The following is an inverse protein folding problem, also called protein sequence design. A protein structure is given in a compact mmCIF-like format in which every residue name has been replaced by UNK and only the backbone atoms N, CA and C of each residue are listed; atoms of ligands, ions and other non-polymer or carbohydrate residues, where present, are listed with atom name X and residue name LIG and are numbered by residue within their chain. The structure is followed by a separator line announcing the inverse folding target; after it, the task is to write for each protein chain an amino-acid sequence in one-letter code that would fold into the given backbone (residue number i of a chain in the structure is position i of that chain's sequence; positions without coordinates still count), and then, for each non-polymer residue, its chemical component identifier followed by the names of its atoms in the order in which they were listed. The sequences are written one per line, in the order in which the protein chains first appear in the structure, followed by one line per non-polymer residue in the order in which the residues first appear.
data_IF_534368229657
#
_entry.id   IF_534368229657
#
_cell.length_a   1.000
_cell.length_b   1.000
_cell.length_c   1.000
_cell.angle_alpha   90.00
_cell.angle_beta   90.00
_cell.angle_gamma   90.00
#
_symmetry.space_group_name_H-M   'P 1'
#
loop_
_entity.id
_entity.type
_entity.pdbx_description
1 polymer ?
#
# COMPACT_ATOMS: atom_id res chain seq x y z
N UNK A 1 -4.42 26.86 -53.56
CA UNK A 1 -4.89 26.76 -52.51
C UNK A 1 -3.33 26.86 -51.48
N UNK A 2 -3.44 28.15 -50.31
CA UNK A 2 -2.21 28.03 -49.53
C UNK A 2 -2.04 26.59 -48.49
N UNK A 3 -0.70 26.41 -47.82
CA UNK A 3 -0.77 25.36 -46.75
C UNK A 3 -1.33 25.67 -45.13
N UNK A 4 -2.42 25.91 -44.99
CA UNK A 4 -3.30 25.84 -43.01
C UNK A 4 -1.88 25.83 -42.77
N UNK A 5 -1.51 27.10 -42.04
CA UNK A 5 -0.46 27.28 -40.37
C UNK A 5 -1.00 27.14 -39.71
N UNK A 6 -1.00 25.77 -38.88
CA UNK A 6 -0.97 25.53 -37.29
C UNK A 6 -0.44 26.04 -36.44
N UNK A 7 -0.63 27.52 -35.89
CA UNK A 7 -0.40 28.01 -34.48
C UNK A 7 -0.92 27.13 -33.38
N UNK A 8 0.08 26.35 -33.45
CA UNK A 8 0.22 25.74 -31.59
C UNK A 8 -0.13 26.87 -30.53
N UNK A 9 -1.14 27.20 -29.74
CA UNK A 9 -1.37 27.92 -29.21
C UNK A 9 0.00 27.93 -27.95
N UNK A 10 0.37 28.85 -27.46
CA UNK A 10 1.35 29.23 -26.64
C UNK A 10 0.98 28.64 -24.94
N UNK A 11 2.00 27.90 -25.06
CA UNK A 11 1.58 27.04 -23.44
C UNK A 11 1.78 28.22 -22.51
N UNK A 12 0.81 28.49 -21.59
CA UNK A 12 0.33 29.10 -21.00
C UNK A 12 1.35 29.11 -19.67
N UNK A 13 2.15 30.49 -19.62
CA UNK A 13 3.18 30.46 -18.69
C UNK A 13 2.30 29.72 -17.09
N UNK A 14 2.75 28.27 -17.11
CA UNK A 14 2.60 28.21 -15.37
C UNK A 14 3.49 28.95 -14.46
N UNK A 15 2.11 29.73 -13.95
CA UNK A 15 2.57 30.88 -12.44
C UNK A 15 2.77 29.59 -11.27
N UNK A 16 4.20 29.46 -11.59
CA UNK A 16 4.61 28.28 -10.06
C UNK A 16 4.83 29.13 -8.89
N UNK A 17 3.95 28.92 -8.15
CA UNK A 17 4.06 29.81 -6.87
C UNK A 17 5.07 29.09 -5.89
N UNK A 18 6.07 30.28 -5.36
CA UNK A 18 7.32 29.52 -4.46
C UNK A 18 6.31 29.45 -3.16
N UNK A 19 6.71 28.51 -2.53
CA UNK A 19 5.87 27.77 -1.13
C UNK A 19 5.89 28.59 -0.07
N UNK A 20 7.59 29.26 0.31
CA UNK A 20 7.76 30.21 1.16
C UNK A 20 7.42 31.83 0.64
N UNK A 21 6.97 32.08 -0.83
CA UNK A 21 6.25 33.01 -0.93
C UNK A 21 5.06 33.50 -0.75
N UNK A 22 4.25 32.55 -0.55
CA UNK A 22 2.84 32.15 -0.58
C UNK A 22 2.38 32.11 1.02
N UNK A 23 3.47 31.47 1.73
CA UNK A 23 3.30 31.29 3.54
C UNK A 23 3.60 32.80 3.71
N UNK A 24 4.70 33.63 3.22
CA UNK A 24 4.66 35.25 4.03
C UNK A 24 3.71 35.89 3.75
N UNK A 25 2.77 35.86 2.59
CA UNK A 25 1.71 36.62 2.24
C UNK A 25 0.75 36.45 2.81
N UNK A 26 0.43 35.18 3.08
CA UNK A 26 -0.73 34.90 3.78
C UNK A 26 -0.76 34.65 5.73
N UNK A 27 0.19 34.81 6.00
CA UNK A 27 0.59 34.84 7.46
C UNK A 27 -0.46 35.72 8.07
N UNK A 28 -0.77 34.89 9.04
CA UNK A 28 -1.86 35.80 10.01
C UNK A 28 -3.18 35.75 9.62
N UNK A 29 -3.73 35.63 8.21
CA UNK A 29 -5.04 35.71 7.48
C UNK A 29 -5.95 34.43 8.04
N UNK A 30 -7.12 34.70 7.40
CA UNK A 30 -7.93 33.49 7.63
C UNK A 30 -7.59 31.96 7.17
N UNK A 31 -7.87 31.14 7.69
CA UNK A 31 -7.64 29.64 7.32
C UNK A 31 -7.86 29.38 5.84
N UNK A 32 -8.76 29.79 5.15
CA UNK A 32 -9.43 29.58 3.43
C UNK A 32 -8.30 30.46 2.85
N UNK A 33 -7.52 30.84 3.63
CA UNK A 33 -5.68 31.60 2.52
C UNK A 33 -4.72 30.30 1.88
N UNK A 34 -4.95 29.49 2.88
CA UNK A 34 -4.18 28.03 2.47
C UNK A 34 -4.40 27.65 1.14
N UNK A 35 -5.66 27.94 0.79
CA UNK A 35 -5.80 27.26 -0.96
C UNK A 35 -4.73 27.73 -2.01
N UNK A 36 -4.43 29.25 -1.68
CA UNK A 36 -3.07 30.02 -2.26
C UNK A 36 -1.90 29.01 -2.61
N UNK A 37 -1.87 28.14 -1.43
CA UNK A 37 -0.58 26.92 -1.96
C UNK A 37 -1.09 26.12 -2.73
N UNK A 38 -2.31 25.36 -3.10
CA UNK A 38 -2.60 24.73 -4.64
C UNK A 38 -1.73 25.25 -5.84
N UNK A 39 -0.83 23.94 -6.30
CA UNK A 39 0.23 23.56 -7.51
C UNK A 39 1.37 24.22 -6.63
N UNK A 40 1.49 25.39 -5.37
CA UNK A 40 2.85 25.79 -4.94
C UNK A 40 3.85 24.96 -5.22
N UNK A 41 5.04 25.10 -5.26
CA UNK A 41 6.18 24.00 -5.52
C UNK A 41 7.52 24.79 -5.17
N UNK A 42 8.30 24.21 -4.20
CA UNK A 42 9.44 24.11 -4.32
C UNK A 42 10.49 23.26 -4.07
N UNK A 43 11.94 23.46 -4.64
CA UNK A 43 13.01 22.69 -4.63
C UNK A 43 14.10 22.87 -3.06
N UNK A 44 14.30 21.78 -2.56
CA UNK A 44 15.11 21.16 -1.19
C UNK A 44 15.41 20.77 -1.24
N UNK A 45 17.13 20.43 -1.03
CA UNK A 45 17.98 19.66 -1.26
C UNK A 45 17.47 18.51 -2.25
N UNK A 46 17.02 18.90 -3.20
CA UNK A 46 17.24 17.86 -4.55
C UNK A 46 15.92 17.39 -4.22
N UNK A 47 14.86 17.70 -3.45
CA UNK A 47 13.38 17.34 -3.53
C UNK A 47 12.35 18.28 -3.82
N UNK A 48 11.97 18.30 -4.91
CA UNK A 48 10.72 19.03 -5.83
C UNK A 48 9.37 18.35 -4.77
N UNK A 49 9.25 19.34 -3.76
CA UNK A 49 8.01 19.83 -3.00
C UNK A 49 6.70 20.38 -3.79
N UNK A 50 5.52 19.64 -3.33
CA UNK A 50 4.56 20.47 -4.35
C UNK A 50 3.51 20.15 -3.51
N UNK A 51 2.39 21.49 -3.22
CA UNK A 51 1.05 21.18 -2.50
C UNK A 51 -0.35 20.50 -3.77
N UNK A 52 -0.66 19.20 -3.51
CA UNK A 52 -1.52 18.73 -4.49
C UNK A 52 -3.05 19.06 -4.23
N UNK A 53 -2.93 19.03 -2.71
CA UNK A 53 -4.66 19.31 -2.24
C UNK A 53 -4.15 20.53 -0.94
N UNK A 54 -5.40 20.83 -0.49
CA UNK A 54 -5.56 22.00 0.73
C UNK A 54 -6.54 21.60 1.35
N UNK A 55 -6.39 21.28 2.79
CA UNK A 55 -7.38 21.37 3.88
C UNK A 55 -8.44 22.19 3.87
N UNK A 56 -9.82 22.35 3.47
CA UNK A 56 -10.57 23.09 4.15
C UNK A 56 -10.79 24.03 4.98
N UNK A 57 -10.37 23.53 6.16
CA UNK A 57 -10.08 24.22 7.67
C UNK A 57 -9.59 22.92 8.37
N UNK A 58 -8.97 23.73 9.94
CA UNK A 58 -7.92 23.15 10.85
C UNK A 58 -8.42 21.30 10.70
N UNK A 59 -9.77 20.64 10.45
CA UNK A 59 -10.31 19.73 11.08
C UNK A 59 -10.99 18.92 10.38
N UNK A 60 -11.02 19.21 8.81
CA UNK A 60 -11.18 18.89 7.69
C UNK A 60 -9.95 17.69 7.39
N UNK A 61 -10.07 16.80 6.10
CA UNK A 61 -8.79 15.78 6.18
C UNK A 61 -7.75 16.78 5.31
N UNK A 62 -6.31 15.70 6.33
CA UNK A 62 -5.27 16.62 5.82
C UNK A 62 -4.84 17.11 4.32
N UNK A 63 -4.42 18.04 4.23
CA UNK A 63 -3.91 18.52 2.67
C UNK A 63 -2.12 17.26 2.27
N UNK A 64 -2.35 17.12 1.02
CA UNK A 64 -1.60 16.03 0.11
C UNK A 64 -0.94 16.85 0.02
N UNK A 65 0.93 16.80 0.25
CA UNK A 65 2.47 17.01 -0.12
C UNK A 65 2.48 16.15 -1.15
N UNK A 66 3.09 16.28 -2.44
CA UNK A 66 3.84 15.40 -3.33
C UNK A 66 5.27 15.78 -3.21
N UNK A 67 5.77 14.91 -3.23
CA UNK A 67 7.48 15.36 -3.33
C UNK A 67 8.18 14.30 -4.10
N UNK A 68 8.62 14.22 -5.28
CA UNK A 68 9.78 14.08 -6.30
C UNK A 68 11.02 13.99 -6.09
N UNK A 69 11.44 12.71 -5.81
CA UNK A 69 13.21 12.80 -5.35
C UNK A 69 13.09 11.51 -6.28
N UNK A 70 14.89 11.34 -6.47
CA UNK A 70 15.36 10.08 -7.15
C UNK A 70 16.70 9.50 -6.31
N UNK A 71 16.52 9.12 -5.23
CA UNK A 71 17.33 8.12 -4.36
C UNK A 71 18.61 7.21 -5.50
N UNK A 72 19.53 7.16 -4.77
CA UNK A 72 20.32 6.32 -5.01
C UNK A 72 20.47 4.78 -5.05
N UNK A 73 19.70 4.29 -5.73
CA UNK A 73 18.90 2.97 -5.19
C UNK A 73 20.00 2.05 -5.63
N UNK A 74 20.25 0.49 -5.28
CA UNK A 74 20.81 -0.54 -6.40
C UNK A 74 20.01 -1.10 -7.23
N UNK A 75 20.50 -1.00 -8.23
CA UNK A 75 19.98 -1.30 -9.65
C UNK A 75 18.62 -2.75 -9.52
N UNK A 76 19.27 -3.88 -8.78
CA UNK A 76 18.64 -5.14 -8.17
C UNK A 76 17.15 -4.25 -7.92
N UNK A 77 17.19 -3.62 -6.76
CA UNK A 77 16.22 -3.11 -6.12
C UNK A 77 14.95 -2.63 -7.18
N UNK A 78 15.59 -1.52 -7.93
CA UNK A 78 14.40 -0.99 -9.22
C UNK A 78 14.04 -1.93 -10.20
N UNK A 79 14.44 -3.03 -10.39
CA UNK A 79 13.64 -4.34 -10.85
C UNK A 79 12.27 -4.47 -9.79
N UNK A 80 12.46 -4.56 -8.77
CA UNK A 80 11.15 -4.67 -8.07
C UNK A 80 10.72 -3.34 -7.67
N UNK A 81 9.57 -2.78 -7.54
CA UNK A 81 9.51 -1.26 -7.61
C UNK A 81 7.99 -1.51 -6.60
N UNK A 82 7.60 -2.57 -6.77
CA UNK A 82 6.40 -2.57 -5.94
C UNK A 82 7.00 -2.94 -4.36
N UNK A 83 7.94 -4.40 -4.20
CA UNK A 83 8.59 -4.48 -3.01
C UNK A 83 9.63 -3.54 -2.34
N UNK A 84 9.90 -2.51 -3.18
CA UNK A 84 11.10 -1.79 -3.02
C UNK A 84 10.37 -0.35 -2.33
N UNK A 85 9.24 0.41 -3.44
CA UNK A 85 8.27 1.24 -2.51
C UNK A 85 7.53 0.80 -1.35
N UNK A 86 7.44 -0.76 -1.08
CA UNK A 86 6.85 -0.70 0.22
C UNK A 86 7.82 -0.83 1.66
N UNK A 87 8.58 -1.31 1.22
CA UNK A 87 10.38 -0.73 2.26
C UNK A 87 10.34 0.65 2.32
N UNK A 88 10.64 1.58 1.70
CA UNK A 88 10.30 2.92 2.14
C UNK A 88 9.13 3.56 2.06
N UNK A 89 8.05 3.08 1.40
CA UNK A 89 6.97 3.49 2.69
C UNK A 89 6.62 3.14 4.16
N UNK A 90 6.96 1.93 4.24
CA UNK A 90 7.21 1.36 5.73
C UNK A 90 8.03 2.69 6.68
N UNK A 91 9.65 2.96 6.23
CA UNK A 91 10.57 3.54 6.45
C UNK A 91 9.37 5.46 7.23
N UNK A 92 9.49 5.68 5.84
CA UNK A 92 8.53 6.73 5.45
C UNK A 92 7.23 6.88 6.69
N UNK A 93 6.36 6.13 7.04
CA UNK A 93 5.40 6.32 7.96
C UNK A 93 6.00 6.30 9.69
N UNK A 94 7.34 5.44 10.10
CA UNK A 94 7.99 5.88 11.22
C UNK A 94 8.76 7.04 11.57
N UNK A 95 9.44 7.42 10.54
CA UNK A 95 9.71 9.16 10.14
C UNK A 95 8.72 9.86 10.05
N UNK A 96 7.82 9.67 9.49
CA UNK A 96 6.51 11.06 9.29
C UNK A 96 5.92 10.59 11.17
N UNK A 97 5.51 9.54 11.43
CA UNK A 97 4.70 9.43 13.21
C UNK A 97 5.82 9.97 14.07
N UNK A 98 7.35 10.01 13.75
CA UNK A 98 7.92 10.46 14.86
C UNK A 98 8.06 12.52 15.15
N UNK A 99 7.94 12.41 13.24
CA UNK A 99 8.33 14.05 13.18
C UNK A 99 6.72 14.82 12.98
N UNK A 100 5.57 13.83 13.36
CA UNK A 100 4.56 14.95 13.47
C UNK A 100 4.24 15.17 14.97
N UNK A 101 4.04 16.52 15.30
CA UNK A 101 4.24 17.21 16.51
C UNK A 101 2.09 18.08 16.16
N UNK A 102 1.55 18.57 17.26
CA UNK A 102 0.74 19.34 17.19
C UNK A 102 1.27 20.75 17.15
N UNK A 103 0.70 21.59 16.10
CA UNK A 103 1.59 22.64 15.85
C UNK A 103 0.05 23.81 15.78
N UNK A 104 -1.03 23.15 16.39
CA UNK A 104 -2.02 24.11 16.67
C UNK A 104 -3.40 23.73 17.03
N UNK A 105 -4.63 24.04 16.02
CA UNK A 105 -5.40 23.42 16.45
C UNK A 105 -6.25 21.76 15.32
N UNK A 106 -7.29 21.11 15.69
CA UNK A 106 -7.57 20.26 15.25
C UNK A 106 -6.01 19.39 14.34
N UNK A 107 -5.89 19.14 13.10
CA UNK A 107 -4.96 18.40 12.50
C UNK A 107 -3.29 19.51 12.25
N UNK A 108 -3.54 20.22 12.82
CA UNK A 108 -2.68 21.47 12.40
C UNK A 108 -1.05 20.97 13.50
N UNK A 109 0.02 20.24 12.44
CA UNK A 109 0.95 19.71 12.51
C UNK A 109 0.96 18.13 12.08
N UNK A 110 0.35 17.52 11.86
CA UNK A 110 0.16 16.30 11.63
C UNK A 110 0.75 15.77 10.31
N UNK A 111 1.89 14.53 10.52
CA UNK A 111 2.31 14.46 9.17
C UNK A 111 2.08 12.79 9.38
N UNK A 112 1.94 12.01 8.22
CA UNK A 112 1.39 11.04 7.98
C UNK A 112 1.23 10.13 6.60
N UNK A 113 0.84 8.74 6.62
CA UNK A 113 0.72 8.00 5.19
C UNK A 113 -0.05 6.75 5.90
N UNK A 114 -1.16 6.41 5.32
CA UNK A 114 -1.85 5.41 6.05
C UNK A 114 -1.17 4.22 6.58
N UNK A 115 -1.54 3.60 7.49
CA UNK A 115 -0.69 2.77 8.36
C UNK A 115 -0.52 1.51 7.28
N UNK A 116 0.65 1.17 6.90
CA UNK A 116 0.52 -0.08 6.53
C UNK A 116 0.43 -1.26 6.83
N UNK A 117 -0.29 -2.17 6.68
CA UNK A 117 -0.36 -3.83 7.18
C UNK A 117 0.75 -4.51 6.54
N UNK A 118 0.31 -6.00 7.11
CA UNK A 118 1.68 -7.15 6.70
C UNK A 118 1.81 -7.28 5.10
N UNK A 119 0.33 -7.47 4.18
CA UNK A 119 0.42 -6.88 2.71
C UNK A 119 1.44 -6.02 2.23
N UNK A 120 2.14 -6.60 1.35
CA UNK A 120 3.33 -5.52 0.09
C UNK A 120 2.22 -5.25 -1.05
N UNK A 121 1.62 -3.91 -1.26
CA UNK A 121 0.97 -3.72 -2.03
C UNK A 121 1.39 -2.51 -2.90
N UNK A 122 1.09 -2.02 -4.07
CA UNK A 122 1.47 -0.89 -4.82
C UNK A 122 0.44 0.29 -3.99
N UNK A 123 1.54 1.50 -3.41
CA UNK A 123 0.69 2.20 -2.83
C UNK A 123 0.61 3.89 -3.36
N UNK A 124 -0.06 4.37 -3.73
CA UNK A 124 -0.10 6.02 -3.93
C UNK A 124 0.76 6.97 -3.45
N UNK A 125 1.31 6.51 -1.63
CA UNK A 125 1.82 7.12 -0.82
C UNK A 125 3.01 6.93 -1.57
N UNK A 126 3.90 5.73 -2.07
CA UNK A 126 5.12 5.63 -2.72
C UNK A 126 5.14 5.17 -3.51
N UNK A 127 5.70 5.49 -4.85
CA UNK A 127 5.54 4.88 -6.34
C UNK A 127 6.79 5.30 -6.54
N UNK A 128 7.56 3.86 -7.25
CA UNK A 128 9.17 3.66 -8.09
C UNK A 128 8.73 4.01 -8.97
N UNK A 129 8.91 4.27 -10.22
CA UNK A 129 9.51 4.33 -11.69
C UNK A 129 10.79 3.27 -11.92
N UNK A 130 10.72 2.59 -13.41
CA UNK A 130 11.45 2.09 -13.65
C UNK A 130 13.19 2.86 -13.42
N UNK A 131 13.18 4.21 -13.60
CA UNK A 131 14.52 5.10 -13.52
C UNK A 131 14.34 5.09 -12.45
N UNK A 132 14.44 4.79 -11.03
CA UNK A 132 14.82 4.98 -10.15
C UNK A 132 14.51 6.45 -9.62
N UNK A 133 13.31 7.03 -9.86
CA UNK A 133 12.48 7.89 -9.08
C UNK A 133 11.34 7.45 -8.63
N UNK A 134 11.27 8.10 -7.09
CA UNK A 134 9.86 8.02 -6.38
C UNK A 134 9.03 8.85 -6.41
N UNK A 135 7.79 9.04 -6.88
CA UNK A 135 6.83 10.14 -5.73
C UNK A 135 5.97 9.53 -4.43
N UNK A 136 6.52 10.57 -3.72
CA UNK A 136 5.94 10.73 -2.53
C UNK A 136 4.81 10.80 -2.33
N UNK A 137 4.01 10.90 -1.46
CA UNK A 137 2.64 11.96 -1.52
C UNK A 137 2.11 11.40 0.65
N UNK A 138 2.31 12.74 1.42
CA UNK A 138 1.86 12.70 2.49
C UNK A 138 0.69 13.32 2.83
N UNK A 139 0.19 13.33 3.78
CA UNK A 139 -0.72 13.97 4.55
C UNK A 139 -0.06 14.97 5.43
N UNK A 140 -0.35 16.30 5.21
CA UNK A 140 0.23 17.13 5.61
C UNK A 140 -0.81 17.93 6.90
N UNK A 141 -0.96 17.96 8.14
CA UNK A 141 -1.90 19.33 8.98
C UNK A 141 -1.42 20.83 8.28
N UNK A 142 -1.81 21.63 8.00
CA UNK A 142 -1.41 22.72 7.55
C UNK A 142 -1.64 23.53 9.22
N UNK A 143 -0.84 24.04 9.89
CA UNK A 143 -0.62 24.83 10.97
C UNK A 143 -1.81 25.96 11.21
N UNK A 144 -2.39 26.08 12.29
CA UNK A 144 -3.02 27.11 12.22
C UNK A 144 -2.96 27.19 14.37
N UNK A 145 -4.12 28.55 14.37
CA UNK A 145 -4.72 29.01 15.81
C UNK A 145 -5.99 29.72 15.62
N UNK A 146 -6.82 29.39 16.29
CA UNK A 146 -8.04 30.56 15.77
C UNK A 146 -8.60 30.31 14.42
N UNK A 147 -7.76 29.39 13.75
CA UNK A 147 -8.45 30.22 12.03
C UNK A 147 -7.99 30.69 11.72
N UNK A 148 -6.35 31.44 12.34
CA UNK A 148 -5.50 31.99 11.35
C UNK A 148 -4.13 31.27 10.77
N UNK A 149 -3.79 31.71 9.90
CA UNK A 149 -2.49 30.74 9.19
C UNK A 149 -1.39 31.23 10.56
N UNK A 150 -0.11 30.30 10.83
CA UNK A 150 0.67 30.35 11.19
C UNK A 150 1.96 30.25 10.21
N UNK A 151 2.40 30.68 9.31
CA UNK A 151 3.24 30.72 8.30
C UNK A 151 4.55 29.76 8.71
N UNK A 152 5.35 30.27 9.43
CA UNK A 152 6.40 29.99 10.41
C UNK A 152 6.35 28.18 10.58
N UNK A 153 5.58 27.80 11.25
CA UNK A 153 4.99 26.46 11.23
C UNK A 153 4.58 25.62 10.29
N UNK A 154 3.93 26.08 9.28
CA UNK A 154 3.87 25.57 8.10
C UNK A 154 4.93 25.05 7.29
N UNK A 155 5.77 26.55 7.05
CA UNK A 155 7.40 26.30 6.42
C UNK A 155 7.96 25.37 7.27
N UNK A 156 8.52 25.44 8.51
CA UNK A 156 9.06 24.32 9.11
C UNK A 156 7.74 22.70 8.62
N UNK A 157 7.05 22.57 8.50
CA UNK A 157 6.28 21.43 8.42
C UNK A 157 6.75 20.91 6.88
N UNK A 158 6.55 21.88 5.83
CA UNK A 158 6.46 21.44 4.67
C UNK A 158 7.95 21.36 4.26
N UNK A 159 8.79 22.53 4.22
CA UNK A 159 10.09 22.49 3.77
C UNK A 159 11.27 21.66 4.63
N UNK A 160 11.25 21.63 6.12
CA UNK A 160 12.14 21.31 6.56
C UNK A 160 11.91 19.85 7.26
N UNK A 161 10.58 19.17 7.73
CA UNK A 161 9.70 18.06 8.42
C UNK A 161 9.43 17.28 7.47
N UNK A 162 9.38 17.67 6.43
CA UNK A 162 8.67 16.72 5.19
C UNK A 162 10.12 16.13 4.76
N UNK A 163 10.84 16.94 4.27
CA UNK A 163 11.77 16.74 3.56
C UNK A 163 12.99 15.99 4.30
N UNK A 164 12.93 15.93 5.55
CA UNK A 164 13.70 15.07 6.60
C UNK A 164 13.23 13.68 6.49
N UNK A 165 11.52 13.72 6.64
CA UNK A 165 11.08 12.36 7.04
C UNK A 165 11.56 11.44 5.67
N UNK A 166 11.17 12.49 3.97
CA UNK A 166 11.35 11.67 3.18
C UNK A 166 13.30 10.94 2.61
N UNK A 167 13.98 12.01 3.42
CA UNK A 167 15.17 11.92 3.26
C UNK A 167 15.75 10.27 4.31
N UNK A 168 15.22 10.34 5.39
CA UNK A 168 15.46 9.29 6.81
C UNK A 168 14.90 7.93 5.33
N UNK A 169 13.58 8.21 4.79
CA UNK A 169 12.73 7.09 4.69
C UNK A 169 13.71 6.23 3.13
N UNK A 170 14.42 7.27 2.56
CA UNK A 170 15.26 6.77 1.08
C UNK A 170 16.44 6.14 1.72
N UNK A 171 17.27 6.40 2.55
CA UNK A 171 18.37 5.74 3.19
C UNK A 171 18.08 4.55 3.49
N UNK A 172 18.17 3.39 2.38
CA UNK A 172 18.09 2.16 2.82
C UNK A 172 19.45 1.80 3.09
N UNK A 173 19.12 0.31 4.05
CA UNK A 173 19.66 -0.72 4.35
C UNK A 173 19.36 -1.83 3.44
N UNK A 174 21.04 -1.98 2.80
CA UNK A 174 21.03 -2.86 1.85
C UNK A 174 20.42 -4.14 2.02
N UNK A 175 21.00 -5.02 3.40
CA UNK A 175 20.84 -5.93 3.53
C UNK A 175 19.08 -6.44 3.87
N UNK A 176 18.73 -4.97 4.54
CA UNK A 176 17.08 -5.08 5.17
C UNK A 176 16.30 -5.08 3.75
N UNK A 177 16.92 -4.20 2.74
CA UNK A 177 16.23 -3.76 1.44
C UNK A 177 16.75 -5.72 1.01
N UNK A 178 16.95 -6.01 0.68
CA UNK A 178 17.43 -7.05 0.10
C UNK A 178 16.63 -8.10 0.66
N UNK A 179 16.92 -8.62 1.64
CA UNK A 179 15.53 -8.86 2.77
C UNK A 179 14.06 -9.14 1.95
N UNK A 180 13.62 -7.98 2.11
CA UNK A 180 12.27 -7.32 1.65
C UNK A 180 12.44 -8.11 0.52
N UNK A 181 12.94 -7.72 -0.69
CA UNK A 181 12.81 -7.46 -2.20
C UNK A 181 12.70 -9.26 -2.52
N UNK A 182 13.79 -9.78 -1.37
CA UNK A 182 13.69 -11.71 -1.89
C UNK A 182 12.49 -12.44 -1.76
N UNK A 183 12.13 -11.80 -0.24
CA UNK A 183 10.47 -12.14 0.44
C UNK A 183 9.50 -11.99 -0.56
N UNK A 184 9.85 -10.77 -1.03
CA UNK A 184 8.66 -10.68 -2.14
C UNK A 184 8.61 -11.36 -3.61
N UNK A 185 9.90 -11.47 -3.80
CA UNK A 185 10.06 -12.53 -5.00
C UNK A 185 9.64 -13.89 -4.71
N UNK A 186 10.38 -14.27 -3.86
CA UNK A 186 10.15 -16.14 -3.36
C UNK A 186 8.38 -16.43 -3.82
N UNK A 187 7.56 -15.48 -3.14
CA UNK A 187 6.30 -14.99 -3.33
C UNK A 187 5.76 -15.40 -4.15
N UNK A 188 6.12 -14.48 -5.48
CA UNK A 188 5.45 -14.44 -6.96
C UNK A 188 6.54 -15.38 -8.07
N UNK A 189 7.59 -16.27 -7.34
CA UNK A 189 8.01 -17.22 -8.12
C UNK A 189 6.94 -18.36 -7.85
N UNK A 190 7.13 -18.16 -6.32
CA UNK A 190 6.19 -19.89 -6.32
C UNK A 190 4.52 -19.99 -6.75
N UNK A 191 4.28 -18.37 -7.04
CA UNK A 191 2.87 -18.45 -7.38
C UNK A 191 2.74 -18.50 -8.45
N UNK A 192 3.98 -18.33 -9.46
CA UNK A 192 4.13 -18.35 -10.88
C UNK A 192 4.21 -19.52 -11.32
N UNK A 193 4.37 -20.82 -10.50
CA UNK A 193 4.69 -22.13 -10.34
C UNK A 193 3.44 -22.92 -10.46
N UNK A 194 2.52 -22.27 -9.14
CA UNK A 194 1.06 -23.27 -9.01
C UNK A 194 0.39 -23.81 -10.13
N UNK A 195 0.29 -23.45 -11.39
CA UNK A 195 -0.71 -23.34 -12.15
C UNK A 195 0.07 -24.76 -12.93
N UNK A 196 1.25 -24.61 -13.78
CA UNK A 196 2.15 -25.59 -13.93
C UNK A 196 1.97 -27.33 -12.99
N UNK A 197 2.45 -26.58 -11.84
CA UNK A 197 2.30 -27.92 -10.95
C UNK A 197 1.30 -28.20 -10.45
N UNK A 198 -0.08 -28.20 -11.21
CA UNK A 198 -1.59 -28.61 -10.32
C UNK A 198 -2.19 -27.75 -9.41
N UNK A 199 -1.13 -26.95 -9.04
CA UNK A 199 -1.37 -26.20 -7.63
C UNK A 199 -2.68 -24.66 -7.65
N UNK A 200 -3.59 -25.40 -6.74
CA UNK A 200 -4.14 -23.42 -6.89
C UNK A 200 -3.85 -23.10 -5.49
N UNK A 201 -2.70 -23.48 -4.29
CA UNK A 201 -2.07 -22.93 -3.03
C UNK A 201 -0.78 -23.83 -2.84
N UNK A 202 -0.33 -22.79 -2.09
CA UNK A 202 0.82 -23.80 -1.70
C UNK A 202 1.16 -22.70 0.16
N UNK A 203 1.25 -23.87 1.06
CA UNK A 203 1.53 -23.71 2.24
C UNK A 203 2.70 -24.18 2.84
N UNK A 204 3.74 -23.33 2.63
CA UNK A 204 5.07 -23.75 3.31
C UNK A 204 5.59 -24.24 4.49
N UNK A 205 6.30 -25.05 4.99
CA UNK A 205 6.35 -25.54 6.39
C UNK A 205 7.40 -24.72 6.68
N UNK A 206 7.22 -24.35 8.25
CA UNK A 206 7.24 -23.57 9.43
C UNK A 206 6.65 -22.08 9.40
N UNK A 207 5.82 -22.40 8.50
CA UNK A 207 4.46 -21.01 8.68
C UNK A 207 3.69 -20.49 9.76
N UNK A 208 3.85 -19.35 9.99
CA UNK A 208 2.88 -19.08 11.35
C UNK A 208 1.58 -18.54 11.29
N UNK A 209 0.51 -19.70 10.69
CA UNK A 209 -0.86 -19.10 10.20
C UNK A 209 -1.50 -18.37 11.22
N UNK A 210 -1.71 -18.26 12.62
CA UNK A 210 -2.27 -17.59 13.85
C UNK A 210 -1.92 -16.68 13.55
N UNK A 211 -2.87 -15.69 14.23
CA UNK A 211 -2.78 -14.31 14.48
C UNK A 211 -2.78 -13.55 15.98
N UNK A 212 -2.04 -13.47 16.35
CA UNK A 212 -2.23 -12.64 17.57
C UNK A 212 -3.67 -12.39 18.29
N UNK A 213 -4.88 -11.75 17.79
CA UNK A 213 -5.46 -11.25 18.10
C UNK A 213 -6.93 -11.81 16.87
N UNK A 214 -8.27 -11.34 16.86
CA UNK A 214 -9.12 -11.84 15.94
C UNK A 214 -9.02 -10.43 14.63
N UNK A 215 -8.73 -9.14 15.29
CA UNK A 215 -8.63 -8.01 14.59
C UNK A 215 -6.91 -7.33 14.70
N UNK A 216 -6.01 -8.58 14.96
CA UNK A 216 -4.63 -8.42 14.57
C UNK A 216 -3.73 -9.19 13.48
N UNK A 217 -3.30 -8.16 13.03
CA UNK A 217 -2.19 -8.45 11.60
C UNK A 217 -0.92 -9.08 11.91
N UNK A 218 -0.78 -8.85 13.14
CA UNK A 218 0.56 -9.57 13.90
C UNK A 218 0.68 -11.48 14.13
N UNK A 219 1.13 -11.83 14.38
CA UNK A 219 1.69 -13.57 14.09
C UNK A 219 1.02 -14.14 15.20
N UNK A 220 0.61 -15.14 16.11
CA UNK A 220 0.74 -15.66 17.43
C UNK A 220 2.20 -15.83 18.10
N UNK A 221 2.38 -15.17 18.61
CA UNK A 221 3.95 -15.65 19.45
C UNK A 221 3.64 -16.96 20.24
N UNK A 222 4.64 -17.85 19.69
CA UNK A 222 4.69 -19.51 20.46
C UNK A 222 3.89 -20.18 19.73
N UNK A 223 3.57 -20.02 18.59
CA UNK A 223 2.23 -20.82 17.95
C UNK A 223 3.33 -21.96 16.82
N UNK A 224 2.64 -23.17 17.27
CA UNK A 224 3.11 -24.33 16.08
C UNK A 224 2.90 -24.14 14.95
N UNK A 225 4.16 -24.09 14.20
CA UNK A 225 4.37 -24.01 13.28
C UNK A 225 3.72 -24.72 11.87
N UNK A 226 3.33 -24.50 10.53
CA UNK A 226 2.74 -25.45 9.93
C UNK A 226 3.54 -26.92 9.50
N UNK A 227 3.46 -27.84 9.58
CA UNK A 227 3.60 -28.57 8.85
C UNK A 227 3.06 -29.78 7.79
N UNK A 228 3.22 -29.69 7.05
CA UNK A 228 2.07 -30.17 5.47
C UNK A 228 3.07 -32.11 5.60
N UNK A 229 1.28 -32.47 5.57
CA UNK A 229 1.12 -34.24 5.37
C UNK A 229 1.91 -34.62 4.29
N UNK A 230 2.39 -35.86 4.89
CA UNK A 230 3.85 -36.72 3.35
C UNK A 230 2.86 -36.64 2.12
N UNK A 231 1.60 -36.83 2.40
CA UNK A 231 0.65 -37.14 1.04
C UNK A 231 0.25 -36.14 0.37
N UNK A 232 0.41 -34.66 0.78
CA UNK A 232 0.14 -33.26 0.47
C UNK A 232 1.49 -32.22 -0.06
N UNK A 233 2.62 -33.07 0.74
CA UNK A 233 4.27 -32.62 0.68
C UNK A 233 4.36 -32.50 -0.75
N UNK A 234 4.87 -30.73 -1.26
CA UNK A 234 5.60 -30.98 -2.20
C UNK A 234 6.82 -30.18 -2.65
N UNK A 235 7.37 -29.91 -3.39
CA UNK A 235 8.88 -29.24 -3.11
C UNK A 235 8.75 -28.15 -4.63
N UNK A 236 8.85 -26.64 -3.98
CA UNK A 236 8.95 -25.91 -5.13
C UNK A 236 10.58 -25.29 -5.11
N UNK A 237 11.18 -25.56 -5.96
CA UNK A 237 12.44 -24.59 -6.37
C UNK A 237 11.95 -23.37 -6.97
N UNK A 238 13.14 -22.46 -5.74
CA UNK A 238 12.82 -21.19 -6.51
C UNK A 238 14.20 -20.61 -6.81
N UNK A 239 14.91 -19.16 -7.30
CA UNK A 239 16.24 -18.34 -7.50
C UNK A 239 16.87 -18.73 -6.27
N UNK A 240 16.18 -18.64 -5.17
CA UNK A 240 16.29 -18.62 -3.77
C UNK A 240 16.32 -20.32 -2.89
N UNK A 241 16.36 -20.93 -3.48
CA UNK A 241 16.05 -22.16 -2.94
C UNK A 241 14.95 -23.18 -2.82
N UNK A 242 15.10 -24.22 -2.35
CA UNK A 242 14.21 -25.28 -2.65
C UNK A 242 13.14 -24.38 -1.33
N UNK A 243 12.05 -24.61 -1.49
CA UNK A 243 10.81 -24.67 -0.16
C UNK A 243 9.68 -25.94 -0.31
N UNK A 244 10.06 -26.53 0.74
CA UNK A 244 8.89 -28.06 0.98
C UNK A 244 7.83 -27.33 1.57
N UNK A 245 6.70 -27.92 1.19
CA UNK A 245 5.16 -27.38 2.06
C UNK A 245 4.71 -28.21 1.67
N UNK A 246 3.06 -27.74 1.72
CA UNK A 246 1.59 -28.60 1.21
C UNK A 246 1.28 -27.77 0.25
N UNK A 247 1.26 -28.42 -1.00
CA UNK A 247 0.15 -28.21 -2.37
C UNK A 247 -0.89 -28.54 -1.97
N UNK A 248 -2.10 -27.31 -1.93
CA UNK A 248 -3.58 -27.54 -2.89
C UNK A 248 -3.67 -27.63 -4.16
N UNK A 249 -4.16 -29.20 -4.49
CA UNK A 249 -4.36 -29.50 -5.63
C UNK A 249 -5.52 -29.06 -6.42
N UNK A 250 -5.73 -28.40 -7.92
CA UNK A 250 -6.48 -27.97 -8.39
C UNK A 250 -7.99 -29.25 -8.30
N UNK A 251 -9.47 -28.68 -8.00
CA UNK A 251 -9.94 -29.58 -7.83
C UNK A 251 -11.01 -29.28 -6.20
N UNK A 252 -11.49 -30.01 -5.88
CA UNK A 252 -12.07 -29.82 -4.57
C UNK A 252 -11.10 -30.36 -3.40
N UNK A 253 -11.08 -29.68 -2.66
CA UNK A 253 -10.39 -30.27 -1.07
C UNK A 253 -11.28 -30.11 -0.01
N UNK A 254 -11.22 -30.50 0.80
CA UNK A 254 -12.15 -30.35 2.19
C UNK A 254 -11.69 -30.27 3.14
N UNK A 255 -11.41 -29.01 4.09
CA UNK A 255 -10.47 -29.13 5.24
C UNK A 255 -11.56 -29.67 6.28
N UNK A 256 -11.23 -30.49 7.34
CA UNK A 256 -12.39 -31.35 7.94
C UNK A 256 -11.79 -31.01 9.67
N UNK A 257 -12.28 -31.53 10.10
CA UNK A 257 -11.51 -31.55 11.98
C UNK A 257 -12.90 -30.76 13.28
N UNK A 258 -12.39 -31.11 14.34
CA UNK A 258 -13.40 -30.42 15.48
C UNK A 258 -13.29 -29.13 15.44
N UNK A 259 -14.18 -28.51 16.35
CA UNK A 259 -14.67 -26.99 16.55
C UNK A 259 -12.53 -26.53 17.05
N UNK A 260 -12.45 -25.49 16.92
CA UNK A 260 -11.19 -24.85 17.16
C UNK A 260 -9.72 -25.36 16.66
N UNK A 261 -9.53 -26.34 15.91
CA UNK A 261 -8.56 -26.75 15.52
C UNK A 261 -7.99 -26.02 14.81
N UNK A 262 -7.85 -24.97 14.08
CA UNK A 262 -7.55 -24.22 13.21
C UNK A 262 -7.81 -23.97 11.59
N UNK A 263 -8.45 -25.05 11.29
CA UNK A 263 -9.01 -25.04 10.12
C UNK A 263 -9.57 -24.08 9.91
N UNK A 264 -10.67 -22.74 10.14
CA UNK A 264 -10.53 -21.59 10.38
C UNK A 264 -9.14 -20.31 9.41
N UNK A 265 -8.31 -20.89 10.31
CA UNK A 265 -6.54 -20.13 10.75
C UNK A 265 -6.06 -20.41 9.24
N UNK A 266 -6.13 -22.03 8.84
CA UNK A 266 -5.77 -22.58 7.62
C UNK A 266 -6.25 -21.74 6.45
N UNK A 267 -7.75 -21.70 6.17
CA UNK A 267 -8.35 -20.86 4.76
C UNK A 267 -8.45 -19.58 5.15
N UNK A 268 -7.89 -19.28 6.12
CA UNK A 268 -7.74 -17.52 5.98
C UNK A 268 -6.24 -17.49 5.37
N UNK A 269 -5.14 -18.22 5.89
CA UNK A 269 -4.22 -18.06 5.41
C UNK A 269 -3.80 -18.21 4.15
N UNK A 270 -5.24 -19.43 3.40
CA UNK A 270 -4.95 -19.20 2.06
C UNK A 270 -5.59 -18.41 1.09
N UNK A 271 -6.70 -17.69 2.04
CA UNK A 271 -7.74 -16.50 1.66
C UNK A 271 -6.52 -15.34 1.31
N UNK A 272 -5.30 -14.87 2.10
CA UNK A 272 -4.38 -14.21 2.27
C UNK A 272 -3.74 -14.20 1.08
N UNK A 273 -3.26 -15.55 1.21
CA UNK A 273 -2.10 -15.80 0.19
C UNK A 273 -2.26 -15.42 -1.38
N UNK A 274 -3.02 -14.61 -1.82
CA UNK A 274 -3.26 -14.41 -2.78
C UNK A 274 -2.74 -13.00 -3.14
N UNK A 275 -2.39 -12.26 -1.78
CA UNK A 275 -1.15 -11.42 -1.11
C UNK A 275 0.24 -12.03 -0.77
N UNK A 276 1.08 -10.85 -1.09
CA UNK A 276 2.60 -11.16 -0.56
C UNK A 276 2.39 -10.24 0.80
N UNK A 277 2.90 -10.96 1.84
CA UNK A 277 3.19 -10.75 3.43
C UNK A 277 4.76 -10.11 3.26
N UNK A 278 4.70 -8.75 4.16
CA UNK A 278 6.25 -9.30 4.40
C UNK A 278 7.14 -10.07 5.35
N UNK A 279 8.50 -9.84 5.76
CA UNK A 279 9.81 -10.59 6.28
C UNK A 279 9.48 -10.87 7.70
N UNK A 280 9.00 -12.36 8.32
CA UNK A 280 8.32 -12.19 9.82
C UNK A 280 6.80 -11.63 9.81
N UNK A 281 5.84 -11.71 8.97
CA UNK A 281 4.45 -12.34 9.09
C UNK A 281 3.98 -13.32 9.14
N UNK A 282 5.00 -14.80 8.92
CA UNK A 282 4.83 -15.92 9.75
C UNK A 282 3.91 -16.74 7.79
N UNK A 283 3.12 -16.01 7.00
CA UNK A 283 2.66 -16.43 6.03
C UNK A 283 3.03 -16.01 4.61
N UNK A 284 4.28 -15.47 4.58
CA UNK A 284 5.22 -15.17 3.72
C UNK A 284 5.73 -16.20 2.80
N UNK A 285 5.17 -17.66 2.93
CA UNK A 285 4.91 -18.88 2.30
C UNK A 285 3.55 -19.71 2.18
N UNK A 286 3.02 -18.64 2.67
CA UNK A 286 1.53 -18.80 2.08
C UNK A 286 1.11 -18.14 0.78
N UNK A 287 1.19 -19.28 -0.26
CA UNK A 287 0.84 -18.09 -1.45
C UNK A 287 -0.13 -19.14 -2.45
N UNK A 288 -0.94 -18.33 -2.64
CA UNK A 288 -2.70 -18.62 -3.44
C UNK A 288 -2.99 -18.13 -5.08
N UNK A 289 -2.99 -18.96 -6.15
CA UNK A 289 -3.60 -18.19 -7.01
C UNK A 289 -3.87 -16.58 -6.67
N UNK A 290 -4.08 -15.69 -7.86
CA UNK A 290 -4.65 -14.47 -7.62
C UNK A 290 -6.15 -14.60 -7.85
N UNK A 291 -6.66 -15.54 -8.75
CA UNK A 291 -8.09 -15.36 -9.30
C UNK A 291 -8.80 -16.03 -7.51
N UNK A 292 -8.10 -16.36 -6.96
CA UNK A 292 -8.85 -17.09 -5.68
C UNK A 292 -9.85 -16.14 -4.91
N UNK A 293 -11.26 -16.46 -4.84
CA UNK A 293 -12.14 -15.50 -4.09
C UNK A 293 -13.01 -16.11 -2.85
N UNK A 294 -13.17 -15.86 -1.95
CA UNK A 294 -13.94 -16.07 -0.72
C UNK A 294 -14.89 -15.81 -1.11
N UNK A 295 -15.85 -16.59 -0.69
CA UNK A 295 -17.63 -16.72 -1.34
C UNK A 295 -18.06 -17.09 0.39
N UNK A 296 -18.93 -16.34 0.51
CA UNK A 296 -19.69 -16.30 1.77
C UNK A 296 -21.44 -15.15 1.52
N UNK A 297 -22.11 -16.17 2.71
CA UNK A 297 -23.36 -15.09 2.77
C UNK A 297 -23.71 -14.00 2.99
N UNK A 298 -24.21 -13.13 2.50
CA UNK A 298 -24.03 -11.39 2.54
C UNK A 298 -25.96 -11.17 1.75
N UNK A 299 -26.00 -11.41 3.17
CA UNK A 299 -27.55 -11.39 3.19
C UNK A 299 -28.27 -9.75 3.05
N UNK A 300 -28.98 -9.47 1.97
CA UNK A 300 -29.37 -8.27 1.99
C UNK A 300 -28.75 -7.40 1.01
N UNK A 301 -28.26 -7.43 0.26
CA UNK A 301 -27.11 -7.09 -0.71
C UNK A 301 -28.10 -6.94 -2.23
N UNK A 302 -27.78 -5.90 -3.01
CA UNK A 302 -28.43 -5.70 -3.88
C UNK A 302 -27.86 -7.14 -5.04
N UNK A 303 -28.61 -7.25 -5.87
CA UNK A 303 -28.31 -8.19 -7.11
C UNK A 303 -28.77 -7.90 -8.43
N UNK A 304 -28.29 -7.22 -9.03
CA UNK A 304 -28.53 -6.59 -10.71
C UNK A 304 -27.98 -7.37 -12.09
N UNK A 305 -28.66 -7.71 -12.77
CA UNK A 305 -28.39 -8.83 -13.58
C UNK A 305 -27.62 -9.69 -13.62
N UNK A 306 -27.60 -10.46 -13.10
CA UNK A 306 -26.55 -11.84 -12.75
C UNK A 306 -27.21 -13.18 -13.36
N UNK A 307 -27.03 -13.94 -13.89
CA UNK A 307 -27.38 -15.04 -14.07
C UNK A 307 -27.14 -16.37 -12.90
N UNK A 308 -28.06 -16.89 -12.09
CA UNK A 308 -28.06 -17.94 -11.28
C UNK A 308 -28.67 -19.50 -11.58
N UNK A 309 -29.09 -19.08 -12.24
CA UNK A 309 -29.76 -20.22 -13.07
C UNK A 309 -29.01 -21.79 -12.36
N UNK A 310 -27.83 -21.61 -12.43
CA UNK A 310 -27.31 -22.98 -11.39
C UNK A 310 -27.31 -23.42 -10.84
N UNK A 311 -27.56 -22.41 -9.30
CA UNK A 311 -27.99 -22.54 -8.60
C UNK A 311 -29.29 -21.94 -7.85
N UNK A 312 -30.35 -21.70 -8.11
CA UNK A 312 -31.58 -21.17 -8.34
C UNK A 312 -32.58 -21.29 -9.25
N UNK A 313 -33.01 -22.58 -9.74
CA UNK A 313 -34.47 -22.19 -10.75
C UNK A 313 -35.37 -21.57 -11.00
N UNK A 314 -36.05 -21.13 -10.11
CA UNK A 314 -37.07 -20.77 -10.03
C UNK A 314 -37.44 -19.93 -8.71
N UNK A 315 -38.13 -18.51 -8.97
CA UNK A 315 -38.06 -17.94 -7.76
C UNK A 315 -39.81 -17.60 -7.86
N UNK A 316 -40.30 -17.18 -6.77
CA UNK A 316 -41.75 -17.01 -6.51
C UNK A 316 -42.00 -15.69 -6.90
N UNK A 317 -42.92 -15.93 -7.97
CA UNK A 317 -43.73 -14.81 -8.89
C UNK A 317 -43.29 -15.25 -10.39
N UNK A 318 -42.58 -16.12 -10.81
CA UNK A 318 -42.07 -16.69 -12.13
C UNK A 318 -41.20 -15.61 -12.64
N UNK A 319 -40.66 -15.12 -11.34
CA UNK A 319 -39.39 -14.36 -11.85
C UNK A 319 -37.82 -14.89 -12.47
N UNK A 320 -37.85 -14.78 -13.54
CA UNK A 320 -36.49 -15.34 -13.79
C UNK A 320 -35.37 -15.14 -12.83
N UNK A 321 -35.01 -15.94 -13.06
CA UNK A 321 -33.22 -16.74 -12.20
C UNK A 321 -32.34 -16.23 -13.30
N UNK A 322 -32.25 -16.11 -14.81
CA UNK A 322 -31.19 -15.61 -15.59
C UNK A 322 -31.34 -14.10 -16.05
N UNK A 323 -30.29 -13.17 -16.55
CA UNK A 323 -30.58 -11.76 -16.38
C UNK A 323 -30.62 -12.15 -18.39
#
# INVERSE_FOLDING_TARGET
MPPVSYRYPMVAKLVVHIISDVLRRIDGRGYKAYRELLGASETIQGLRIKVTRVQGDPFAPPSVVRIDVKPRLPQWAIHYPVATADYIYRQLYRALRRLSARLGEGHSGLLGVPRPGPVMLRRSGVELDNSGRLVVRVWAGLPSRRRRVLADAAENLLLHRIPRAVQEAVRVDAEALRRHVDTWRLQEEIRSKLPRLGLVAFIGDGSILPRRCGSCDDPLPGAVPFESPPSLRVEVETSLGSVTGMGVRRGVTVIAGTAFHGKTTLLEAIQYGVYNHVPGDGRERVVTIREAVKVRAEDGRSVACVDISTFVHSLPGGRSTSC
#
